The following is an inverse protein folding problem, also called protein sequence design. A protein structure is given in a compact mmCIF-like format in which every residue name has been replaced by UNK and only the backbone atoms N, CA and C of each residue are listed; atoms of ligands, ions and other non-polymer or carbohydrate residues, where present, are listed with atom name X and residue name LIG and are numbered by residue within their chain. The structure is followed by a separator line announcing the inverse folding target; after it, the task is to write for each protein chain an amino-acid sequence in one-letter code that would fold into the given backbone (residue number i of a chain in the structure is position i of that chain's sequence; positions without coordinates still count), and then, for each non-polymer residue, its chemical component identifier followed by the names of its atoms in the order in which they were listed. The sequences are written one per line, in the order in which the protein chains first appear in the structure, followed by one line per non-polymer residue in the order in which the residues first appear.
data_IF_472390902393
#
_entry.id   IF_472390902393
#
_cell.length_a   1.000
_cell.length_b   1.000
_cell.length_c   1.000
_cell.angle_alpha   90.00
_cell.angle_beta   90.00
_cell.angle_gamma   90.00
#
_symmetry.space_group_name_H-M   'P 1'
#
loop_
_entity.id
_entity.type
_entity.pdbx_description
1 polymer ?
#
# COMPACT_ATOMS: atom_id res chain seq x y z
N UNK A 1 1.15 -8.63 -6.08
CA UNK A 1 2.69 -8.94 -5.40
C UNK A 1 2.29 -9.88 -4.54
N UNK A 2 1.31 -9.03 -3.20
CA UNK A 2 0.95 -9.33 -1.69
C UNK A 2 0.36 -10.39 -1.60
N UNK A 3 -0.89 -10.73 -2.71
CA UNK A 3 -1.45 -11.88 -2.47
C UNK A 3 -0.50 -13.36 -3.60
N UNK A 4 0.50 -13.07 -3.68
CA UNK A 4 1.60 -14.07 -3.92
C UNK A 4 2.24 -14.61 -3.08
N UNK A 5 3.09 -13.19 -2.30
CA UNK A 5 3.69 -13.41 -0.91
C UNK A 5 2.84 -14.16 -0.31
N UNK A 6 1.63 -14.37 0.23
CA UNK A 6 0.90 -14.51 1.32
C UNK A 6 0.70 -13.76 2.27
N UNK A 7 0.96 -12.25 2.15
CA UNK A 7 0.37 -10.96 2.60
C UNK A 7 -0.69 -10.93 3.08
N UNK A 8 -1.43 -10.73 4.28
CA UNK A 8 -2.97 -10.10 4.38
C UNK A 8 -2.63 -9.02 3.84
N UNK A 9 -3.95 -8.27 3.54
CA UNK A 9 -4.05 -6.92 3.13
C UNK A 9 -5.30 -6.63 2.71
N UNK A 10 -6.01 -5.43 3.12
CA UNK A 10 -7.00 -4.67 2.78
C UNK A 10 -6.99 -3.73 1.24
N UNK A 11 -7.40 -4.15 0.33
CA UNK A 11 -7.66 -3.52 -0.97
C UNK A 11 -8.76 -1.80 -0.88
N UNK A 12 -8.22 -1.17 -1.36
CA UNK A 12 -9.66 0.34 -1.42
C UNK A 12 -9.60 0.32 -2.42
N UNK A 13 -10.84 0.45 -3.26
CA UNK A 13 -10.97 1.07 -4.64
C UNK A 13 -11.73 2.20 -4.61
N UNK A 14 -10.37 3.72 -5.22
CA UNK A 14 -10.69 4.80 -5.32
C UNK A 14 -11.52 5.47 -6.00
N UNK A 15 -11.94 4.67 -7.33
CA UNK A 15 -13.11 4.76 -7.90
C UNK A 15 -14.61 4.65 -7.57
N UNK A 16 -14.22 3.62 -6.23
CA UNK A 16 -15.91 3.26 -6.20
C UNK A 16 -16.21 3.57 -4.65
N UNK A 17 -14.92 3.99 -3.69
CA UNK A 17 -15.21 4.16 -2.34
C UNK A 17 -14.47 5.39 -2.31
N UNK A 18 -15.17 6.93 -2.09
CA UNK A 18 -15.24 8.23 -2.02
C UNK A 18 -14.17 8.57 -0.74
N UNK A 19 -14.77 7.57 0.18
CA UNK A 19 -13.83 7.71 1.65
C UNK A 19 -12.54 7.24 1.37
N UNK A 20 -11.95 6.57 0.61
CA UNK A 20 -10.71 6.28 0.48
C UNK A 20 -9.64 7.20 -0.50
N UNK A 21 -10.79 7.56 -1.68
CA UNK A 21 -10.20 8.92 -2.08
C UNK A 21 -9.85 10.06 -1.41
N UNK A 22 -10.94 10.58 -0.41
CA UNK A 22 -10.53 11.18 0.89
C UNK A 22 -9.31 10.87 1.46
N UNK A 23 -9.24 10.05 1.98
CA UNK A 23 -8.29 9.63 2.88
C UNK A 23 -6.43 9.85 1.71
N UNK A 24 -7.01 9.20 0.72
CA UNK A 24 -6.04 9.43 -0.51
C UNK A 24 -5.09 11.27 -0.54
N UNK A 25 -6.13 11.62 -0.85
CA UNK A 25 -5.86 13.58 -1.01
C UNK A 25 -5.88 13.88 0.35
N UNK A 26 -6.28 13.75 1.42
CA UNK A 26 -5.98 14.24 2.72
C UNK A 26 -4.35 13.92 3.20
N UNK A 27 -3.80 12.67 2.42
CA UNK A 27 -2.49 12.41 3.07
C UNK A 27 -2.01 12.65 1.79
N UNK A 28 -1.91 13.70 0.73
CA UNK A 28 -1.18 14.58 -0.56
C UNK A 28 -0.91 13.58 -1.34
N UNK A 29 -1.63 12.57 -1.60
CA UNK A 29 -1.03 11.42 -2.50
C UNK A 29 -2.18 11.71 -3.35
N UNK A 30 -1.75 11.89 -4.91
CA UNK A 30 -1.65 11.91 -5.87
C UNK A 30 -2.05 10.90 -7.48
N UNK A 31 -1.38 9.42 -6.87
CA UNK A 31 -0.57 9.00 -7.81
C UNK A 31 -1.80 7.07 -7.01
N UNK A 32 -2.07 6.32 -7.82
CA UNK A 32 -2.21 5.54 -7.59
C UNK A 32 -1.55 3.90 -8.53
N UNK A 33 -1.64 3.01 -8.22
CA UNK A 33 -1.74 2.11 -6.69
C UNK A 33 -0.91 3.57 -5.39
N UNK A 34 -1.42 2.85 -4.19
CA UNK A 34 -0.66 3.45 -3.36
C UNK A 34 -0.62 1.86 -2.04
N UNK A 35 0.62 1.50 -1.78
CA UNK A 35 0.48 0.46 -0.93
C UNK A 35 1.13 0.82 0.43
N UNK A 36 0.31 0.90 1.46
CA UNK A 36 1.01 0.98 2.77
C UNK A 36 1.45 -0.15 3.53
N UNK A 37 2.66 -0.33 4.29
CA UNK A 37 3.12 -1.79 4.80
C UNK A 37 3.70 -1.21 6.09
N UNK A 38 2.87 -1.19 7.24
CA UNK A 38 3.07 -0.71 8.47
C UNK A 38 3.58 1.44 8.29
N UNK A 39 4.19 1.65 8.37
CA UNK A 39 4.60 2.89 8.32
C UNK A 39 5.36 3.88 6.83
N UNK A 40 5.70 2.70 5.86
CA UNK A 40 5.97 2.97 4.72
C UNK A 40 4.60 3.14 3.51
N UNK A 41 4.78 4.42 3.36
CA UNK A 41 4.29 4.34 2.09
C UNK A 41 5.02 4.31 0.61
N UNK A 42 4.35 3.47 -0.36
CA UNK A 42 4.82 2.89 -1.76
C UNK A 42 3.73 3.81 -2.51
N UNK A 43 4.30 4.39 -3.51
CA UNK A 43 3.44 4.98 -4.36
C UNK A 43 3.46 4.85 -5.69
N UNK A 44 2.86 4.08 -6.17
CA UNK A 44 2.86 3.48 -7.47
C UNK A 44 2.93 1.59 -7.69
N UNK A 45 3.63 1.42 -8.71
CA UNK A 45 3.96 0.05 -8.37
C UNK A 45 5.48 -0.20 -8.36
N UNK A 46 6.80 -0.51 -7.20
CA UNK A 46 8.05 -0.27 -7.10
C UNK A 46 7.74 -2.10 -6.82
N UNK A 47 8.12 -3.07 -7.24
CA UNK A 47 8.36 -4.15 -6.87
C UNK A 47 9.85 -4.38 -5.63
N UNK A 48 10.96 -3.57 -6.12
CA UNK A 48 11.76 -3.58 -5.04
C UNK A 48 11.49 -3.05 -4.01
N UNK A 49 11.07 -1.39 -3.66
CA UNK A 49 10.37 -1.24 -2.26
C UNK A 49 9.51 -2.16 -1.77
N UNK A 50 8.82 -2.72 -2.88
CA UNK A 50 7.43 -3.20 -1.93
C UNK A 50 8.18 -4.57 -1.14
N UNK A 51 9.30 -5.27 -2.16
CA UNK A 51 9.44 -6.32 -1.56
C UNK A 51 10.63 -6.29 -0.19
N UNK A 52 11.02 -5.40 0.14
CA UNK A 52 11.95 -4.82 1.23
C UNK A 52 10.72 -4.48 2.13
N UNK A 53 9.66 -3.62 1.99
CA UNK A 53 8.87 -3.51 2.93
C UNK A 53 8.22 -4.52 3.78
N UNK A 54 8.01 -6.15 2.73
CA UNK A 54 7.55 -6.96 3.27
C UNK A 54 8.35 -7.71 4.19
N UNK A 55 9.67 -7.57 3.69
CA UNK A 55 10.56 -8.02 4.71
C UNK A 55 11.01 -7.75 5.75
N UNK A 56 10.58 -6.07 5.41
CA UNK A 56 10.84 -5.71 6.95
C UNK A 56 9.75 -5.62 7.55
N UNK A 57 8.43 -5.75 7.26
CA UNK A 57 7.42 -6.10 8.23
C UNK A 57 7.16 -7.60 8.83
N UNK A 58 7.82 -8.64 7.80
CA UNK A 58 7.88 -9.68 8.23
C UNK A 58 8.85 -9.87 9.45
N UNK A 59 10.25 -9.09 9.85
CA UNK A 59 11.00 -9.47 10.49
C UNK A 59 11.08 -8.51 11.97
N UNK A 60 9.60 -7.69 12.05
CA UNK A 60 9.04 -6.67 13.23
C UNK A 60 8.38 -7.69 14.00
N UNK A 61 8.96 -7.98 15.25
CA UNK A 61 8.47 -9.25 16.07
C UNK A 61 7.45 -8.97 17.10
#
# INVERSE_FOLDING_TARGET
MLSREGVPFTAYNVDEDDRAYDDLIARGWRTVPVTIIGDNAIKGFDERALMAAIADWRARP
#
